data_IF_982242752048
#
_entry.id   IF_982242752048
#
_cell.length_a   1.000
_cell.length_b   1.000
_cell.length_c   1.000
_cell.angle_alpha   90.00
_cell.angle_beta   90.00
_cell.angle_gamma   90.00
#
_symmetry.space_group_name_H-M   'P 1'
#
loop_
_entity.id
_entity.type
_entity.pdbx_description
1 polymer ?
#
# COMPACT_ATOMS: atom_id res chain seq x y z
N UNK A 1 -13.95 13.44 0.74
CA UNK A 1 -13.32 12.08 0.13
C UNK A 1 -13.16 10.79 1.48
N UNK A 2 -14.05 10.15 1.67
CA UNK A 2 -14.01 8.86 2.40
C UNK A 2 -12.98 7.10 1.99
N UNK A 3 -11.88 7.65 2.88
CA UNK A 3 -11.01 6.50 2.56
C UNK A 3 -10.68 5.27 3.16
N UNK A 4 -10.91 3.91 2.45
CA UNK A 4 -10.74 2.53 3.09
C UNK A 4 -10.09 2.30 2.91
N UNK A 5 -8.86 1.86 4.15
CA UNK A 5 -7.58 1.12 3.76
C UNK A 5 -7.89 -0.10 4.15
N UNK A 6 -8.08 -1.26 3.06
CA UNK A 6 -7.92 -2.62 3.93
C UNK A 6 -6.83 -3.29 3.51
N UNK A 7 -5.87 -3.86 5.02
CA UNK A 7 -4.67 -4.50 4.13
C UNK A 7 -3.73 -4.68 6.14
N UNK A 8 -2.65 -4.62 5.91
CA UNK A 8 -1.69 -5.15 7.48
C UNK A 8 -1.26 -3.69 8.13
N UNK A 9 -1.84 -3.75 9.34
CA UNK A 9 -0.61 -2.37 10.08
C UNK A 9 0.60 -3.49 10.63
N UNK A 10 1.80 -2.88 10.66
CA UNK A 10 2.58 -3.65 11.23
C UNK A 10 3.55 -2.54 12.16
N UNK A 11 4.27 -3.45 13.18
CA UNK A 11 5.48 -2.49 14.14
C UNK A 11 6.99 -2.99 13.30
N UNK A 12 7.38 -1.71 12.28
CA UNK A 12 8.67 -1.87 11.47
C UNK A 12 9.93 -1.83 12.85
N UNK A 13 10.70 -3.16 12.73
CA UNK A 13 12.28 -2.90 13.84
C UNK A 13 12.99 -2.67 12.27
N UNK A 14 13.84 -1.51 12.44
CA UNK A 14 14.89 -1.10 11.50
C UNK A 14 16.22 -1.22 12.41
N UNK A 15 17.10 -1.70 11.71
CA UNK A 15 18.14 -2.20 12.41
C UNK A 15 19.40 -1.60 11.14
N UNK A 16 20.30 -1.22 11.73
CA UNK A 16 21.29 -0.41 10.63
C UNK A 16 22.84 -0.01 11.42
N UNK A 17 23.69 -0.27 10.24
CA UNK A 17 25.06 -0.08 11.43
C UNK A 17 25.12 1.06 12.18
N UNK A 18 24.27 2.37 12.02
CA UNK A 18 23.79 3.63 12.69
C UNK A 18 22.65 3.79 13.65
N UNK A 19 21.92 2.66 13.68
CA UNK A 19 20.60 3.27 13.71
C UNK A 19 20.02 1.99 14.24
N UNK A 20 19.21 1.21 15.49
CA UNK A 20 17.91 0.71 15.56
C UNK A 20 16.72 1.79 16.20
N UNK A 21 15.57 1.00 15.82
CA UNK A 21 14.33 1.72 16.14
C UNK A 21 13.23 1.02 15.79
N UNK A 22 11.85 0.99 16.14
CA UNK A 22 10.65 0.75 16.19
C UNK A 22 9.95 1.95 15.68
N UNK A 23 9.07 1.45 15.07
CA UNK A 23 7.93 2.56 14.36
C UNK A 23 6.82 1.76 13.94
N UNK A 24 5.30 2.43 13.88
CA UNK A 24 4.66 1.63 13.36
C UNK A 24 4.52 2.36 11.77
N UNK A 25 5.00 0.86 11.04
CA UNK A 25 5.09 0.49 9.37
C UNK A 25 3.99 0.32 9.04
N UNK A 26 4.10 -0.16 7.37
CA UNK A 26 2.97 -0.45 6.66
C UNK A 26 2.68 0.29 5.77
N UNK A 27 2.24 -0.01 4.51
CA UNK A 27 1.31 0.81 3.22
C UNK A 27 -0.06 1.76 3.92
N UNK A 28 -0.52 0.93 4.98
CA UNK A 28 -1.60 1.98 5.69
C UNK A 28 -1.69 3.31 6.19
N UNK A 29 -0.11 2.81 6.89
CA UNK A 29 0.29 4.04 7.83
C UNK A 29 1.03 5.03 6.52
N UNK A 30 2.01 4.54 5.54
CA UNK A 30 2.08 5.43 4.90
C UNK A 30 1.00 6.95 4.20
N UNK A 31 0.34 6.04 3.49
CA UNK A 31 -1.21 6.14 2.88
C UNK A 31 -1.90 6.96 4.08
N UNK A 32 -2.02 6.96 4.94
CA UNK A 32 -2.96 7.92 5.82
C UNK A 32 -2.10 9.00 6.27
N UNK A 33 -0.82 9.00 6.25
CA UNK A 33 -0.14 10.05 6.55
C UNK A 33 -0.28 11.16 5.43
N UNK A 34 -0.24 10.50 4.08
CA UNK A 34 -0.66 11.01 2.85
C UNK A 34 -1.91 11.87 2.84
N UNK A 35 -2.92 10.86 3.49
CA UNK A 35 -4.12 11.54 3.20
C UNK A 35 -4.86 12.67 4.36
N UNK A 36 -4.12 12.37 5.43
CA UNK A 36 -4.01 13.83 6.50
C UNK A 36 -3.72 14.86 6.07
N UNK A 37 -2.97 15.47 4.61
CA UNK A 37 -2.04 16.34 4.00
C UNK A 37 -2.65 16.77 3.52
N UNK A 38 -4.25 16.04 2.86
CA UNK A 38 -4.86 16.36 1.81
C UNK A 38 -6.25 16.85 1.76
N UNK A 39 -6.38 17.79 1.07
CA UNK A 39 -8.20 18.64 1.37
C UNK A 39 -8.86 17.42 1.93
N UNK A 40 -10.05 17.50 2.83
CA UNK A 40 -11.00 16.61 2.34
C UNK A 40 -11.22 15.08 2.80
N UNK A 41 -10.03 14.67 3.55
CA UNK A 41 -9.83 13.32 3.35
C UNK A 41 -10.24 12.70 4.83
N UNK A 42 -11.04 11.25 4.87
CA UNK A 42 -11.25 10.75 6.29
C UNK A 42 -10.62 9.27 6.08
N UNK A 43 -9.71 9.31 6.65
CA UNK A 43 -9.41 7.50 6.87
C UNK A 43 -9.93 6.74 7.87
N UNK A 44 -10.25 5.39 7.31
CA UNK A 44 -10.41 4.64 7.64
C UNK A 44 -9.57 3.45 7.84
N UNK A 45 -9.04 2.63 8.70
CA UNK A 45 -7.84 1.00 8.60
C UNK A 45 -9.03 0.13 8.77
N UNK A 46 -9.11 -0.79 8.21
CA UNK A 46 -9.16 -2.08 8.45
C UNK A 46 -8.24 -3.02 8.26
N UNK A 47 -8.13 -3.76 9.48
CA UNK A 47 -6.45 -4.24 9.80
C UNK A 47 -6.17 -5.22 10.72
N UNK A 48 -5.86 -5.99 10.59
CA UNK A 48 -5.65 -6.82 12.28
C UNK A 48 -4.31 -6.66 12.85
N UNK A 49 -4.57 -5.78 14.28
CA UNK A 49 -3.44 -5.83 14.99
C UNK A 49 -3.79 -6.15 16.27
N UNK A 50 -2.48 -6.50 17.28
CA UNK A 50 -2.12 -6.72 18.65
C UNK A 50 -2.25 -5.50 19.62
N UNK A 51 -2.19 -5.82 20.86
CA UNK A 51 -2.36 -5.05 22.15
C UNK A 51 -0.87 -4.22 22.06
N UNK A 52 0.19 -4.78 21.89
CA UNK A 52 1.51 -4.60 21.16
C UNK A 52 1.18 -3.29 20.72
N UNK A 53 0.85 -3.01 19.63
CA UNK A 53 0.38 -2.27 18.45
C UNK A 53 0.00 -0.88 19.12
N UNK A 54 -0.95 -0.95 20.53
CA UNK A 54 -1.58 0.13 20.87
C UNK A 54 -1.01 1.61 20.79
N UNK A 55 0.41 1.57 21.77
CA UNK A 55 1.81 2.67 21.74
C UNK A 55 1.91 3.45 20.07
N UNK A 56 1.62 2.85 18.78
CA UNK A 56 2.03 3.04 17.50
C UNK A 56 0.38 3.59 17.02
N UNK A 57 -0.31 3.62 17.56
CA UNK A 57 -1.86 3.61 16.73
C UNK A 57 -2.13 4.93 16.95
N UNK A 58 -1.32 6.21 17.74
CA UNK A 58 -1.63 7.73 17.30
C UNK A 58 -2.19 7.91 16.16
N UNK A 59 -3.35 8.62 16.06
CA UNK A 59 -3.77 9.35 14.64
C UNK A 59 -4.43 8.10 13.20
N UNK A 60 -3.80 6.99 13.99
CA UNK A 60 -4.48 6.02 13.02
C UNK A 60 -6.53 5.56 13.37
N UNK A 61 -7.20 5.68 12.65
CA UNK A 61 -8.61 4.92 12.85
C UNK A 61 -9.02 3.81 12.27
N UNK A 62 -8.18 2.80 13.43
CA UNK A 62 -8.59 1.67 13.38
C UNK A 62 -9.39 1.11 13.61
N UNK A 63 -10.09 -0.04 12.60
CA UNK A 63 -11.05 -1.10 12.68
C UNK A 63 -10.25 -2.58 12.41
N UNK A 64 -11.11 -3.53 13.56
CA UNK A 64 -11.92 -3.97 14.47
C UNK A 64 -11.64 -2.42 15.49
N UNK A 65 -12.35 -1.93 16.48
CA UNK A 65 -11.84 -0.87 17.63
C UNK A 65 -11.14 -1.75 19.01
N UNK A 66 -10.83 -2.83 18.99
CA UNK A 66 -9.84 -3.70 19.83
C UNK A 66 -9.06 -4.75 18.81
N UNK A 67 -7.96 -4.53 19.67
CA UNK A 67 -7.36 -5.59 18.90
C UNK A 67 -7.30 -6.92 18.67
N UNK A 68 -7.24 -7.55 17.44
CA UNK A 68 -7.86 -9.15 17.26
C UNK A 68 -6.78 -10.16 17.95
N UNK A 69 -5.52 -9.36 18.72
CA UNK A 69 -4.29 -10.52 19.42
C UNK A 69 -3.32 -9.77 20.04
N UNK A 70 -2.97 -10.38 21.05
CA UNK A 70 -1.74 -10.00 21.81
C UNK A 70 -0.78 -9.29 21.07
N UNK A 71 -0.21 -9.69 20.23
CA UNK A 71 0.87 -9.59 19.16
C UNK A 71 0.53 -9.21 17.39
N UNK A 72 1.17 -7.97 17.18
CA UNK A 72 1.08 -7.29 15.95
C UNK A 72 2.01 -8.11 14.55
N UNK A 73 2.03 -8.17 13.31
CA UNK A 73 2.61 -8.30 12.46
C UNK A 73 3.61 -7.68 12.48
N UNK A 74 5.20 -8.17 12.33
CA UNK A 74 6.40 -7.17 13.13
C UNK A 74 7.25 -7.33 11.75
N UNK A 75 7.66 -6.53 11.10
CA UNK A 75 8.50 -6.99 10.11
C UNK A 75 10.09 -5.91 10.83
N UNK A 76 11.31 -7.34 10.79
CA UNK A 76 12.25 -6.91 10.58
C UNK A 76 13.17 -6.42 9.82
N UNK A 77 13.94 -5.16 9.80
CA UNK A 77 15.00 -4.92 8.32
C UNK A 77 16.19 -4.61 8.74
N UNK A 78 16.63 -5.71 8.51
CA UNK A 78 18.15 -5.25 8.82
C UNK A 78 19.02 -4.99 7.78
N UNK A 79 19.71 -3.74 7.70
CA UNK A 79 20.40 -3.32 6.48
C UNK A 79 22.02 -3.23 6.85
N UNK A 80 22.65 -4.37 5.67
CA UNK A 80 23.80 -4.12 6.15
C UNK A 80 24.68 -3.71 4.98
N UNK A 81 25.63 -3.10 5.23
CA UNK A 81 26.30 -2.31 3.77
C UNK A 81 25.50 -2.55 2.24
N UNK A 82 24.43 -1.41 2.59
CA UNK A 82 23.19 -1.11 1.82
C UNK A 82 22.10 -2.51 1.53
N UNK A 83 22.92 -3.68 1.56
CA UNK A 83 21.75 -4.79 1.50
C UNK A 83 20.52 -5.21 2.64
N UNK A 84 19.40 -5.04 2.63
CA UNK A 84 18.61 -5.07 3.62
C UNK A 84 18.44 -7.01 3.14
N UNK A 85 18.05 -7.03 4.42
CA UNK A 85 17.78 -8.90 4.57
C UNK A 85 16.21 -8.41 5.31
N UNK A 86 15.32 -9.39 5.25
CA UNK A 86 14.02 -9.17 5.90
C UNK A 86 13.46 -10.58 6.52
N UNK A 87 12.93 -10.09 7.91
CA UNK A 87 12.31 -11.10 8.40
C UNK A 87 10.61 -10.86 8.74
N UNK A 88 9.64 -11.45 9.14
CA UNK A 88 8.18 -11.13 9.37
C UNK A 88 7.81 -12.38 10.18
N UNK A 89 7.30 -11.49 11.65
CA UNK A 89 7.17 -12.36 12.75
C UNK A 89 5.95 -12.03 12.92
N UNK A 90 5.51 -13.30 13.52
CA UNK A 90 3.27 -12.82 13.94
C UNK A 90 2.85 -13.18 13.27
N UNK A 91 3.37 -13.73 11.39
CA UNK A 91 2.44 -14.07 10.33
C UNK A 91 0.81 -14.55 10.29
N UNK A 92 0.74 -15.62 11.34
CA UNK A 92 0.19 -16.48 11.77
C UNK A 92 -1.48 -15.69 12.18
N UNK A 93 -0.99 -14.48 12.82
CA UNK A 93 -2.05 -13.92 13.55
C UNK A 93 -2.06 -12.44 13.02
N UNK A 94 -1.82 -12.33 11.83
CA UNK A 94 -1.67 -10.79 10.99
C UNK A 94 -2.86 -11.44 9.80
N UNK A 95 -4.33 -12.16 10.30
CA UNK A 95 -5.18 -12.67 9.28
C UNK A 95 -5.89 -11.62 9.16
N UNK A 96 -6.82 -11.62 8.20
CA UNK A 96 -8.09 -10.21 8.44
C UNK A 96 -8.69 -10.02 8.86
N UNK A 97 -9.22 -9.29 10.01
CA UNK A 97 -10.31 -8.86 10.56
C UNK A 97 -11.54 -9.32 9.96
N UNK A 98 -12.52 -10.49 10.80
CA UNK A 98 -14.13 -10.68 10.56
C UNK A 98 -14.56 -9.68 10.32
N UNK A 99 -15.10 -9.17 9.27
CA UNK A 99 -16.34 -8.22 8.65
C UNK A 99 -17.34 -7.87 10.09
N UNK A 100 -17.20 -7.39 10.92
CA UNK A 100 -18.37 -6.66 12.07
C UNK A 100 -19.34 -5.67 10.99
N UNK A 101 -20.33 -4.97 12.14
CA UNK A 101 -21.47 -4.09 11.54
C UNK A 101 -21.09 -2.39 11.07
N UNK A 102 -19.47 -2.42 11.84
CA UNK A 102 -19.28 -0.99 12.36
C UNK A 102 -18.04 -1.16 10.31
N UNK A 103 -17.50 -2.20 10.18
CA UNK A 103 -16.54 -2.26 9.24
C UNK A 103 -17.37 -2.69 7.60
N UNK A 104 -18.63 -3.23 7.97
CA UNK A 104 -19.82 -3.34 6.72
C UNK A 104 -20.04 -1.69 6.06
N UNK A 105 -20.32 -1.02 7.61
CA UNK A 105 -21.15 0.44 7.38
C UNK A 105 -20.17 1.51 6.81
N UNK A 106 -18.47 0.82 6.94
CA UNK A 106 -17.91 1.91 6.58
C UNK A 106 -17.11 1.97 4.94
N UNK A 107 -17.19 0.71 4.72
CA UNK A 107 -17.04 -0.15 3.26
C UNK A 107 -18.01 0.53 2.55
N UNK A 108 -19.69 0.54 3.29
CA UNK A 108 -20.73 0.87 1.96
C UNK A 108 -20.39 2.49 2.06
N UNK A 109 -20.05 3.28 2.98
CA UNK A 109 -19.91 4.95 3.08
C UNK A 109 -18.36 5.62 2.21
N UNK A 110 -17.29 4.16 1.87
CA UNK A 110 -16.39 4.50 0.97
C UNK A 110 -16.13 5.35 0.12
N UNK A 111 -15.35 6.07 -0.70
CA UNK A 111 -15.07 6.55 -1.84
C UNK A 111 -14.59 5.93 -2.87
N UNK A 112 -13.15 5.94 -1.68
CA UNK A 112 -11.93 4.92 -1.99
C UNK A 112 -11.55 4.09 -1.23
N UNK A 113 -11.48 2.34 -1.95
CA UNK A 113 -10.51 1.58 -1.14
C UNK A 113 -9.47 0.75 -1.50
N UNK A 114 -8.87 1.15 -0.39
CA UNK A 114 -6.98 0.51 -0.66
C UNK A 114 -6.68 -0.60 -0.30
N UNK A 115 -6.36 -1.68 -1.24
CA UNK A 115 -6.06 -2.62 -0.87
C UNK A 115 -4.78 -2.89 -0.56
N UNK A 116 -3.79 -3.07 0.69
CA UNK A 116 -2.55 -3.04 0.45
C UNK A 116 -1.98 -4.16 1.59
N UNK A 117 -2.30 -5.37 1.52
CA UNK A 117 -1.91 -6.44 1.92
C UNK A 117 -0.02 -6.70 2.35
N UNK A 118 0.47 -6.89 3.42
CA UNK A 118 1.82 -7.14 3.50
C UNK A 118 2.18 -8.85 3.82
N UNK A 119 0.86 -9.84 3.30
CA UNK A 119 0.72 -11.35 3.00
C UNK A 119 -0.04 -11.45 2.58
N UNK A 120 0.16 -12.94 2.05
CA UNK A 120 -1.05 -13.49 0.72
C UNK A 120 -2.06 -13.74 2.20
N UNK A 121 -2.36 -13.16 3.25
CA UNK A 121 -3.54 -13.89 3.87
C UNK A 121 -4.63 -12.90 3.58
N UNK A 122 -5.01 -11.93 2.33
CA UNK A 122 -6.38 -11.37 1.98
C UNK A 122 -6.73 -12.11 0.66
N UNK A 123 -7.50 -12.83 1.16
CA UNK A 123 -7.60 -14.17 0.01
C UNK A 123 -9.00 -13.42 -1.02
N UNK A 124 -8.93 -13.88 -2.41
CA UNK A 124 -10.25 -13.66 -3.24
C UNK A 124 -11.27 -13.59 -2.15
N UNK A 125 -11.87 -14.43 -1.68
CA UNK A 125 -12.91 -14.89 -1.34
C UNK A 125 -13.34 -13.51 0.38
N UNK A 126 -12.18 -13.38 0.87
CA UNK A 126 -12.70 -12.28 1.66
C UNK A 126 -12.66 -10.54 0.98
N UNK A 127 -12.00 -10.80 -0.23
CA UNK A 127 -12.10 -9.58 -0.57
C UNK A 127 -13.85 -9.57 -1.23
N UNK A 128 -13.87 -10.73 -1.87
CA UNK A 128 -15.50 -10.77 -2.48
C UNK A 128 -16.39 -10.45 -1.31
N UNK A 129 -16.08 -10.52 0.13
CA UNK A 129 -17.18 -10.52 1.26
C UNK A 129 -17.22 -9.30 1.51
N UNK A 130 -15.46 -8.20 1.54
CA UNK A 130 -15.09 -6.84 1.58
C UNK A 130 -16.31 -6.13 0.66
N UNK A 131 -16.01 -6.23 -0.62
CA UNK A 131 -16.35 -5.80 -2.01
C UNK A 131 -18.29 -5.82 -2.08
N UNK A 132 -18.83 -6.79 -1.26
CA UNK A 132 -20.49 -6.88 -1.25
C UNK A 132 -21.04 -5.72 -0.62
N UNK A 133 -19.84 -5.22 0.34
CA UNK A 133 -20.69 -4.12 1.34
C UNK A 133 -20.69 -2.65 0.38
N UNK A 134 -19.93 -2.46 -0.96
CA UNK A 134 -19.04 -1.44 -0.96
C UNK A 134 -20.24 -0.73 -2.17
N UNK A 135 -20.31 0.40 -1.99
CA UNK A 135 -20.78 1.01 -3.54
C UNK A 135 -20.40 1.04 -5.00
N UNK A 136 -21.33 0.65 -6.19
CA UNK A 136 -20.39 0.56 -6.99
C UNK A 136 -19.82 2.20 -7.74
N UNK A 137 -19.74 3.09 -6.95
CA UNK A 137 -19.12 4.17 -6.93
C UNK A 137 -17.94 4.06 -6.53
N UNK A 138 -17.65 3.16 -5.66
CA UNK A 138 -16.03 3.26 -4.91
C UNK A 138 -15.33 2.68 -5.71
N UNK A 139 -14.15 3.62 -5.80
CA UNK A 139 -13.07 2.72 -6.50
C UNK A 139 -11.95 1.90 -5.23
N UNK A 140 -12.09 0.59 -6.44
CA UNK A 140 -11.27 -0.24 -5.85
C UNK A 140 -9.91 -0.48 -6.20
N UNK A 141 -8.40 0.27 -5.71
CA UNK A 141 -7.37 0.39 -5.82
C UNK A 141 -6.34 -0.78 -4.98
N UNK A 142 -5.74 -1.70 -5.83
CA UNK A 142 -4.94 -3.16 -4.77
C UNK A 142 -3.28 -2.34 -5.29
N UNK A 143 -2.71 -2.54 -4.07
CA UNK A 143 -1.02 -2.82 -4.17
C UNK A 143 -0.63 -3.93 -3.11
N UNK A 144 -0.08 -4.53 -4.75
CA UNK A 144 -0.59 -6.21 -4.59
C UNK A 144 0.74 -6.67 -3.39
N UNK A 145 2.01 -5.89 -3.02
CA UNK A 145 3.07 -6.23 -2.35
C UNK A 145 3.45 -7.65 -1.56
N UNK A 146 2.09 -7.57 -0.83
CA UNK A 146 1.61 -8.97 0.45
C UNK A 146 1.65 -10.34 -0.60
N UNK A 147 1.17 -10.06 -1.77
CA UNK A 147 0.99 -11.49 -2.57
C UNK A 147 2.34 -11.84 -3.02
N UNK A 148 3.14 -10.93 -3.03
CA UNK A 148 4.78 -11.39 -3.77
C UNK A 148 5.41 -12.26 -2.90
N UNK A 149 4.63 -11.94 -1.28
CA UNK A 149 5.06 -12.36 -0.13
C UNK A 149 5.23 -13.84 0.35
N UNK A 150 6.33 -14.65 0.57
CA UNK A 150 5.52 -15.94 1.34
C UNK A 150 6.83 -15.49 2.53
N UNK A 151 6.77 -16.43 3.91
CA UNK A 151 7.51 -16.74 4.99
C UNK A 151 7.96 -18.30 4.63
N UNK A 152 9.26 -17.77 5.33
CA UNK A 152 9.81 -19.39 5.59
C UNK A 152 9.63 -19.86 6.63
N UNK A 153 10.30 -21.18 7.52
CA UNK A 153 10.11 -21.37 8.85
C UNK A 153 11.36 -20.71 9.96
N UNK A 154 12.28 -19.69 9.58
CA UNK A 154 13.10 -18.76 10.13
C UNK A 154 12.46 -17.27 9.73
N UNK A 155 10.94 -17.00 9.56
CA UNK A 155 10.52 -15.97 9.13
C UNK A 155 11.01 -14.91 8.25
N UNK A 156 11.98 -15.71 7.19
CA UNK A 156 12.40 -14.90 6.08
C UNK A 156 11.52 -14.46 5.29
N UNK A 157 11.92 -13.42 4.83
CA UNK A 157 10.67 -12.78 3.83
C UNK A 157 11.11 -13.71 2.12
N UNK A 158 10.41 -14.47 1.72
CA UNK A 158 11.15 -14.92 0.35
C UNK A 158 9.65 -14.31 -0.79
N UNK A 159 10.24 -14.24 -2.03
CA UNK A 159 9.70 -14.03 -3.37
C UNK A 159 8.95 -15.17 -3.57
N UNK A 160 7.39 -14.81 -4.22
CA UNK A 160 6.33 -15.61 -4.19
C UNK A 160 5.58 -15.30 -5.79
N UNK A 161 5.39 -15.72 -6.86
CA UNK A 161 4.25 -15.60 -7.63
C UNK A 161 3.33 -15.18 -7.13
N UNK A 162 2.43 -13.90 -7.76
CA UNK A 162 0.72 -13.29 -7.58
C UNK A 162 -0.01 -14.24 -8.12
N UNK A 163 0.08 -15.64 -7.30
CA UNK A 163 -0.93 -16.36 -7.97
C UNK A 163 -2.34 -15.90 -7.70
N UNK A 164 -3.50 -15.30 -7.00
CA UNK A 164 -4.37 -15.25 -6.95
C UNK A 164 -4.52 -13.92 -7.45
N UNK A 165 -4.02 -13.85 -8.38
CA UNK A 165 -4.19 -12.54 -9.92
C UNK A 165 -5.54 -13.23 -10.50
N UNK A 166 -5.71 -13.91 -11.03
CA UNK A 166 -6.47 -14.57 -11.68
C UNK A 166 -8.32 -14.08 -11.21
N UNK A 167 -8.12 -14.59 -9.77
CA UNK A 167 -9.48 -14.49 -9.00
C UNK A 167 -9.37 -12.78 -8.18
N UNK A 168 -8.63 -11.89 -8.04
CA UNK A 168 -8.45 -11.30 -7.27
C UNK A 168 -8.67 -9.64 -8.08
N UNK A 169 -8.31 -9.77 -9.53
CA UNK A 169 -7.77 -8.75 -10.42
C UNK A 169 -9.64 -8.60 -11.15
N UNK A 170 -10.28 -9.29 -11.49
CA UNK A 170 -11.48 -9.18 -12.06
C UNK A 170 -12.28 -8.22 -10.74
N UNK A 171 -12.06 -8.01 -10.00
CA UNK A 171 -12.31 -7.53 -8.16
C UNK A 171 -11.85 -5.88 -8.29
N UNK A 172 -10.95 -5.14 -9.31
CA UNK A 172 -10.13 -4.36 -8.69
C UNK A 172 -10.44 -3.39 -9.76
N UNK A 173 -10.63 -1.96 -9.65
CA UNK A 173 -10.49 -1.11 -10.63
C UNK A 173 -8.75 -0.44 -11.23
N UNK A 174 -8.35 -0.48 -10.18
CA UNK A 174 -6.74 -0.43 -10.52
C UNK A 174 -5.71 -1.08 -9.55
N UNK A 175 -4.53 -1.33 -10.63
CA UNK A 175 -3.81 -1.96 -9.54
C UNK A 175 -2.58 -1.19 -9.55
N UNK A 176 -1.83 -0.87 -8.62
CA UNK A 176 -0.18 0.07 -8.65
C UNK A 176 0.93 -0.87 -8.42
N UNK A 177 1.94 -1.09 -8.85
CA UNK A 177 3.16 -1.83 -8.74
C UNK A 177 4.39 -1.43 -9.22
N UNK A 178 5.27 -1.75 -9.06
CA UNK A 178 6.60 -1.37 -9.07
C UNK A 178 7.27 -2.29 -9.90
N UNK A 179 8.30 -2.23 -11.34
CA UNK A 179 9.61 -2.80 -11.63
C UNK A 179 10.40 -3.63 -10.60
N UNK A 180 10.10 -2.91 -9.55
CA UNK A 180 11.34 -3.73 -8.41
C UNK A 180 10.47 -4.64 -7.73
N UNK A 181 9.02 -5.27 -7.73
CA UNK A 181 7.95 -5.97 -7.06
C UNK A 181 8.46 -7.57 -7.77
N UNK A 182 8.52 -7.82 -9.11
CA UNK A 182 8.88 -8.60 -9.89
C UNK A 182 9.86 -8.20 -11.26
N UNK A 183 10.58 -9.29 -11.66
CA UNK A 183 11.70 -9.11 -12.61
C UNK A 183 11.38 -8.71 -13.56
N UNK A 184 9.25 -9.58 -13.77
CA UNK A 184 8.75 -9.79 -14.98
C UNK A 184 7.70 -8.70 -14.49
N UNK A 185 7.67 -7.31 -14.35
CA UNK A 185 5.99 -7.25 -14.10
C UNK A 185 5.86 -5.83 -15.23
N UNK A 186 6.49 -6.11 -15.97
CA UNK A 186 6.16 -5.07 -17.23
C UNK A 186 5.51 -6.55 -18.10
N UNK A 187 5.79 -8.09 -18.39
CA UNK A 187 4.66 -8.55 -19.12
C UNK A 187 3.85 -9.13 -18.85
N UNK A 188 3.74 -9.31 -17.39
CA UNK A 188 2.85 -9.36 -16.07
C UNK A 188 1.75 -8.08 -16.03
N UNK A 189 1.73 -6.94 -16.36
CA UNK A 189 1.06 -5.94 -16.46
C UNK A 189 0.14 -5.65 -17.70
N UNK A 190 0.89 -6.01 -19.02
CA UNK A 190 0.56 -6.65 -20.37
C UNK A 190 -0.48 -7.73 -20.19
N UNK A 191 -0.87 -8.51 -19.68
CA UNK A 191 -1.24 -9.61 -19.24
C UNK A 191 -2.63 -9.41 -18.55
N UNK A 192 -2.16 -8.34 -16.75
CA UNK A 192 -2.77 -8.31 -15.98
C UNK A 192 -4.38 -7.46 -17.08
N UNK A 193 -3.61 -6.36 -17.25
CA UNK A 193 -4.76 -5.38 -18.05
C UNK A 193 -6.20 -6.38 -19.08
N UNK A 194 -5.79 -7.74 -19.42
CA UNK A 194 -7.01 -7.95 -19.98
C UNK A 194 -8.49 -8.77 -18.74
N UNK A 195 -7.89 -8.23 -17.81
CA UNK A 195 -9.20 -8.34 -16.77
C UNK A 195 -9.62 -7.15 -16.76
N UNK A 196 -9.56 -6.29 -17.27
CA UNK A 196 -10.45 -4.80 -17.43
C UNK A 196 -9.61 -3.84 -16.31
N UNK A 197 -8.75 -4.35 -15.43
CA UNK A 197 -7.96 -3.33 -14.04
C UNK A 197 -7.11 -2.66 -15.34
N UNK A 198 -7.21 -1.62 -15.04
CA UNK A 198 -6.25 -0.45 -14.90
C UNK A 198 -5.18 -0.53 -14.00
N UNK A 199 -3.80 -0.96 -15.03
CA UNK A 199 -2.73 -1.19 -14.46
C UNK A 199 -1.14 -0.25 -14.73
N UNK A 200 -1.18 -0.11 -13.08
CA UNK A 200 -0.13 1.17 -13.40
C UNK A 200 1.49 0.71 -12.77
N UNK A 201 2.65 1.17 -13.22
CA UNK A 201 3.93 0.62 -13.05
C UNK A 201 4.40 1.96 -13.03
N UNK A 202 5.25 1.80 -11.67
CA UNK A 202 5.93 2.59 -11.27
C UNK A 202 7.46 2.14 -11.57
N UNK A 203 8.17 2.81 -11.57
CA UNK A 203 9.63 2.75 -12.81
C UNK A 203 10.85 4.01 -11.25
N UNK A 204 10.79 4.55 -10.34
CA UNK A 204 11.53 5.01 -9.63
C UNK A 204 11.59 6.44 -10.35
N UNK A 205 12.85 6.68 -10.64
CA UNK A 205 13.90 7.98 -11.28
C UNK A 205 12.88 8.16 -12.35
N UNK A 206 12.69 7.25 -13.36
CA UNK A 206 11.96 7.41 -14.02
C UNK A 206 10.60 7.47 -14.15
N UNK A 207 9.79 7.68 -13.41
CA UNK A 207 8.50 7.92 -13.15
C UNK A 207 7.54 6.76 -13.01
N UNK A 208 6.31 6.53 -13.66
CA UNK A 208 5.46 5.93 -14.17
C UNK A 208 4.45 5.73 -15.26
N UNK A 209 4.07 4.39 -15.79
CA UNK A 209 2.69 4.57 -16.36
C UNK A 209 1.27 3.52 -16.17
N UNK A 210 0.47 3.83 -17.29
CA UNK A 210 -0.64 3.29 -17.20
C UNK A 210 -1.08 2.24 -18.17
N UNK A 211 -1.93 1.11 -17.54
CA UNK A 211 -2.18 0.46 -19.23
C UNK A 211 -3.50 0.32 -18.83
N UNK A 212 -4.71 1.09 -19.93
CA UNK A 212 -5.72 0.34 -19.82
C UNK A 212 -6.22 0.15 -21.14
N UNK A 213 -7.13 -0.76 -21.18
CA UNK A 213 -7.07 -1.28 -22.40
C UNK A 213 -6.41 -1.34 -23.50
N UNK A 214 -5.33 -1.80 -23.34
CA UNK A 214 -3.76 -1.59 -23.77
C UNK A 214 -3.37 -0.44 -24.80
N UNK A 215 -4.14 0.58 -24.27
CA UNK A 215 -3.57 1.76 -24.31
C UNK A 215 -2.15 2.42 -23.06
N UNK A 216 -1.27 2.57 -23.31
CA UNK A 216 0.05 2.93 -22.00
C UNK A 216 0.00 4.79 -22.18
N UNK A 217 -0.32 5.00 -20.99
CA UNK A 217 -0.24 7.00 -20.56
C UNK A 217 1.05 6.90 -19.51
N UNK A 218 2.02 7.67 -20.29
CA UNK A 218 3.34 7.16 -19.80
C UNK A 218 3.52 8.92 -18.26
N UNK A 219 3.89 9.17 -17.73
CA UNK A 219 4.26 10.78 -16.46
C UNK A 219 5.50 9.84 -16.28
N UNK A 220 6.27 10.65 -16.67
CA UNK A 220 8.03 11.28 -16.30
C UNK A 220 8.00 11.48 -14.66
N UNK A 221 8.75 10.58 -14.04
CA UNK A 221 9.45 11.82 -12.75
C UNK A 221 10.60 12.70 -12.91
N UNK A 222 10.58 13.60 -11.77
CA UNK A 222 11.81 14.57 -11.86
C UNK A 222 12.80 13.97 -11.10
N UNK A 223 13.91 13.69 -11.87
CA UNK A 223 14.81 12.50 -10.85
C UNK A 223 15.58 13.32 -9.42
N UNK A 224 15.62 13.08 -8.44
CA UNK A 224 16.40 13.70 -7.67
C UNK A 224 17.61 12.80 -6.97
N UNK A 225 19.11 13.31 -7.38
CA UNK A 225 20.13 12.85 -7.08
C UNK A 225 20.15 12.28 -5.99
N UNK A 226 21.09 10.60 -5.75
CA UNK A 226 21.34 9.93 -4.37
C UNK A 226 21.52 10.87 -3.42
N UNK A 227 22.23 11.64 -3.36
CA UNK A 227 22.80 11.99 -2.37
C UNK A 227 22.22 13.06 -1.50
N UNK A 228 20.69 13.55 -2.10
CA UNK A 228 19.64 14.43 -1.90
C UNK A 228 18.42 13.29 -1.51
N UNK A 229 18.59 12.30 -1.40
CA UNK A 229 17.72 11.55 -0.68
C UNK A 229 17.98 11.40 0.16
N UNK A 230 17.33 11.44 1.50
CA UNK A 230 17.02 10.97 2.86
C UNK A 230 16.17 10.01 3.16
N UNK A 231 15.18 9.43 2.60
CA UNK A 231 14.58 8.27 2.64
C UNK A 231 13.55 8.18 1.90
N UNK A 232 13.85 6.59 0.74
CA UNK A 232 12.64 6.02 -0.27
C UNK A 232 11.32 5.42 0.32
N UNK A 233 11.81 5.20 1.98
CA UNK A 233 10.99 4.12 1.80
C UNK A 233 9.41 4.86 2.13
N UNK A 234 8.74 3.57 2.00
CA UNK A 234 7.10 4.07 1.83
C UNK A 234 6.81 4.78 0.49
N UNK A 235 7.49 5.08 -0.31
CA UNK A 235 7.42 5.99 -1.84
C UNK A 235 6.28 5.42 -2.43
N UNK A 236 6.09 4.12 -2.45
CA UNK A 236 5.18 3.59 -3.37
C UNK A 236 3.81 3.68 -2.94
N UNK A 237 3.85 3.65 -1.41
CA UNK A 237 2.64 3.64 -0.49
C UNK A 237 2.22 5.23 -0.65
N UNK A 238 3.06 5.83 -0.47
CA UNK A 238 2.78 7.54 -1.04
C UNK A 238 2.37 8.08 -2.40
N UNK A 239 2.77 7.06 -3.60
CA UNK A 239 2.44 7.35 -4.80
C UNK A 239 1.05 6.65 -4.70
N UNK A 240 0.58 5.51 -4.50
CA UNK A 240 -0.69 4.74 -4.21
C UNK A 240 -1.57 5.56 -3.78
N UNK A 241 -1.43 6.30 -2.47
CA UNK A 241 -2.49 7.22 -1.85
C UNK A 241 -2.39 8.91 -2.71
N UNK A 242 -1.43 9.30 -3.31
CA UNK A 242 -1.65 10.08 -3.96
C UNK A 242 -2.57 10.16 -5.55
N UNK A 243 -2.33 9.17 -6.31
CA UNK A 243 -2.50 9.00 -7.04
C UNK A 243 -4.19 8.23 -7.25
N UNK A 244 -4.40 7.69 -5.83
CA UNK A 244 -5.89 7.64 -4.99
C UNK A 244 -6.72 8.84 -5.32
N UNK A 245 -6.02 10.03 -4.77
CA UNK A 245 -6.80 10.91 -4.56
C UNK A 245 -7.25 11.49 -5.81
N UNK A 246 -6.17 12.28 -6.48
CA UNK A 246 -6.37 12.65 -7.37
C UNK A 246 -7.34 12.30 -8.39
N UNK A 247 -6.84 10.83 -9.04
CA UNK A 247 -7.47 9.76 -9.98
C UNK A 247 -8.99 9.75 -9.72
N UNK A 248 -9.48 9.55 -8.40
CA UNK A 248 -11.00 9.75 -7.55
C UNK A 248 -11.73 11.05 -8.00
N UNK A 249 -10.79 12.31 -8.01
CA UNK A 249 -11.46 13.46 -8.30
C UNK A 249 -11.39 13.89 -9.74
N UNK A 250 -10.72 13.98 -10.51
CA UNK A 250 -10.12 13.77 -11.88
C UNK A 250 -10.70 13.15 -12.71
N UNK A 251 -10.45 12.22 -12.33
CA UNK A 251 -10.52 10.54 -13.87
C UNK A 251 -9.57 11.15 -14.80
N UNK A 252 -8.78 12.12 -14.42
CA UNK A 252 -7.55 12.09 -15.58
C UNK A 252 -6.39 11.18 -15.48
N UNK A 253 -6.12 9.97 -15.84
CA UNK A 253 -5.12 9.20 -15.51
C UNK A 253 -3.49 9.78 -15.61
N UNK A 254 -3.24 10.81 -16.22
CA UNK A 254 -2.13 11.40 -17.08
C UNK A 254 -2.07 11.95 -15.81
N UNK A 255 -2.85 13.32 -15.57
CA UNK A 255 -2.87 13.99 -14.37
C UNK A 255 -2.54 13.15 -13.13
N UNK A 256 -3.16 12.17 -12.49
CA UNK A 256 -3.17 11.56 -10.94
C UNK A 256 -1.32 10.81 -11.53
N UNK A 257 -1.25 9.66 -12.31
CA UNK A 257 0.32 9.84 -12.69
C UNK A 257 1.23 11.27 -12.17
N UNK A 258 1.23 12.06 -12.36
CA UNK A 258 2.13 12.95 -12.75
C UNK A 258 1.84 13.93 -11.13
N UNK A 259 0.39 14.07 -10.77
CA UNK A 259 0.22 14.47 -9.41
C UNK A 259 1.12 13.49 -8.24
N UNK A 260 1.06 12.16 -8.81
CA UNK A 260 1.75 11.16 -7.75
C UNK A 260 3.00 10.81 -7.92
N UNK A 261 3.86 10.93 -9.19
CA UNK A 261 5.17 11.37 -9.46
C UNK A 261 5.76 12.69 -8.42
N UNK A 262 5.14 13.54 -8.04
CA UNK A 262 5.48 14.53 -7.62
C UNK A 262 5.41 14.34 -6.08
N UNK A 263 4.22 14.09 -5.77
CA UNK A 263 4.19 13.76 -3.92
C UNK A 263 4.97 13.12 -4.05
N UNK A 264 5.18 12.03 -4.14
CA UNK A 264 6.26 10.70 -4.31
C UNK A 264 7.66 10.96 -3.93
N UNK A 265 8.15 11.91 -4.72
CA UNK A 265 9.58 12.77 -4.85
C UNK A 265 9.55 13.94 -3.88
N UNK A 266 8.44 14.37 -3.16
CA UNK A 266 8.71 15.43 -2.04
C UNK A 266 8.92 14.90 -0.89
N UNK A 267 8.53 13.35 -0.42
CA UNK A 267 8.47 12.44 0.47
C UNK A 267 10.19 12.16 0.67
N UNK A 268 11.06 12.22 -0.82
CA UNK A 268 12.28 12.00 -0.37
C UNK A 268 13.41 12.12 0.08
N UNK A 269 12.90 13.85 0.39
CA UNK A 269 13.85 14.92 1.64
C UNK A 269 13.28 14.85 2.58
N UNK A 270 12.85 14.15 3.25
CA UNK A 270 12.09 14.08 4.89
C UNK A 270 12.51 12.22 5.15
N UNK A 271 12.41 11.85 6.37
CA UNK A 271 12.37 10.91 7.29
C UNK A 271 10.62 10.49 7.10
N UNK A 272 10.83 9.04 7.24
CA UNK A 272 9.15 8.51 6.83
C UNK A 272 8.39 9.64 8.10
N UNK A 273 8.70 9.74 9.44
CA UNK A 273 7.78 10.00 10.43
C UNK A 273 7.91 11.55 10.42
N UNK A 274 8.55 12.04 9.37
CA UNK A 274 8.44 14.14 9.13
C UNK A 274 7.92 13.97 7.60
N UNK A 275 6.99 13.19 6.87
CA UNK A 275 7.00 13.52 5.56
C UNK A 275 5.67 14.97 5.19
N UNK A 276 6.19 15.96 5.01
CA UNK A 276 5.05 17.16 4.50
C UNK A 276 4.99 17.08 3.09
N UNK A 277 3.94 17.49 2.61
CA UNK A 277 3.37 17.58 0.95
C UNK A 277 2.86 19.10 0.97
N UNK A 278 3.79 19.69 -0.22
CA UNK A 278 3.24 20.91 -0.71
C UNK A 278 2.40 20.61 -1.88
N UNK A 279 0.96 21.34 -1.94
CA UNK A 279 -0.03 21.46 -3.07
C UNK A 279 0.17 22.48 -4.05
N UNK A 280 1.33 22.35 -4.56
CA UNK A 280 1.53 24.05 -5.55
C UNK A 280 0.49 24.00 -6.77
#
# INVERSE_FOLDING_TARGET
>A
MNITIVGHVCIDHNESENSSYSTAGSPAVFMNRIFKQLPDCFVSIIAPYGKDFLQYSHGLNLFPKNPTSDVTLVYENISTRNVRTQKAHNTIQAVPPQLDVEMQKILQNSDVILISPQSPAFSSEYLKQAFAYTSEKSIKILSPQGYFRNFDREDNVVVREFVEADEILPLIDVMIVSIEDHSNIMNLAKKWQEYGTIIIVTQGEKGSMAIDKGEEVWAQADPVPKEKIIDSVGSGDIFSAAFAYDHFLYKDLKKALDFANNIARQCLFFTPDEIKIKLD
#
